data_IF_860897950367
#
_entry.id   IF_860897950367
#
_cell.length_a   1.000
_cell.length_b   1.000
_cell.length_c   1.000
_cell.angle_alpha   90.00
_cell.angle_beta   90.00
_cell.angle_gamma   90.00
#
_symmetry.space_group_name_H-M   'P 1'
#
loop_
_entity.id
_entity.type
_entity.pdbx_description
1 polymer ?
#
# COMPACT_ATOMS: atom_id res chain seq x y z
N UNK A 1 30.58 21.79 -15.33
CA UNK A 1 29.21 21.83 -16.08
C UNK A 1 28.54 21.26 -15.17
N UNK A 2 27.30 21.87 -14.39
CA UNK A 2 25.96 21.53 -13.41
C UNK A 2 24.89 21.30 -14.15
N UNK A 3 24.93 19.93 -14.33
CA UNK A 3 23.76 19.95 -14.87
C UNK A 3 22.83 19.15 -13.85
N UNK A 4 21.88 20.65 -13.76
CA UNK A 4 20.56 20.83 -13.26
C UNK A 4 19.61 19.81 -13.47
N UNK A 5 19.53 18.28 -13.13
CA UNK A 5 17.96 17.62 -13.97
C UNK A 5 17.28 18.65 -12.30
N UNK A 6 15.99 19.36 -13.53
CA UNK A 6 14.65 19.11 -13.30
C UNK A 6 13.68 18.23 -13.16
N UNK A 7 13.50 18.08 -11.72
CA UNK A 7 12.54 16.40 -11.80
C UNK A 7 11.39 16.81 -12.33
N UNK A 8 10.92 16.71 -13.02
CA UNK A 8 9.38 16.80 -13.63
C UNK A 8 8.45 15.09 -13.19
N UNK A 9 9.19 14.22 -13.17
CA UNK A 9 8.53 12.94 -12.88
C UNK A 9 9.35 11.68 -12.99
N UNK A 10 9.66 10.88 -11.75
CA UNK A 10 10.23 9.78 -11.01
C UNK A 10 9.25 8.76 -11.84
N UNK A 11 8.19 8.88 -12.36
CA UNK A 11 7.37 7.56 -12.63
C UNK A 11 7.91 7.74 -14.18
N UNK A 12 8.46 8.45 -14.71
CA UNK A 12 9.33 8.61 -16.21
C UNK A 12 10.60 7.41 -16.61
N UNK A 13 11.11 7.80 -15.18
CA UNK A 13 12.64 6.81 -14.67
C UNK A 13 12.53 5.38 -14.10
N UNK A 14 11.45 5.19 -13.84
CA UNK A 14 11.15 3.91 -12.78
C UNK A 14 9.65 3.38 -13.50
N UNK A 15 9.89 2.21 -13.86
CA UNK A 15 8.95 1.41 -14.52
C UNK A 15 8.50 0.64 -13.20
N UNK A 16 7.20 0.42 -12.58
CA UNK A 16 6.28 -0.08 -11.69
C UNK A 16 5.44 -0.64 -12.59
N UNK A 17 5.10 -1.94 -11.59
CA UNK A 17 4.31 -2.95 -12.17
C UNK A 17 3.55 -3.16 -10.66
N UNK A 18 2.39 -3.67 -11.00
CA UNK A 18 1.08 -3.86 -9.62
C UNK A 18 1.53 -5.02 -9.44
N UNK A 19 1.42 -5.77 -8.38
CA UNK A 19 1.81 -6.97 -7.83
C UNK A 19 0.35 -7.43 -6.99
N UNK A 20 0.45 -9.14 -6.88
CA UNK A 20 -0.66 -9.56 -6.29
C UNK A 20 -0.94 -9.47 -4.21
N UNK A 21 -1.58 -8.22 -4.22
CA UNK A 21 -1.31 -8.38 -2.84
C UNK A 21 -2.57 -8.94 -2.02
N UNK A 22 -2.61 -9.73 -0.60
CA UNK A 22 -3.31 -10.42 0.20
C UNK A 22 -3.64 -9.43 1.25
N UNK A 23 -5.66 -9.55 1.37
CA UNK A 23 -6.39 -8.76 2.40
C UNK A 23 -6.93 -9.79 3.45
N UNK A 24 -6.87 -9.94 4.50
CA UNK A 24 -7.76 -10.89 5.34
C UNK A 24 -8.41 -9.97 6.59
N UNK A 25 -9.22 -9.97 7.31
CA UNK A 25 -9.42 -9.24 8.18
C UNK A 25 -11.26 -9.97 8.59
N UNK A 26 -11.31 -9.55 9.57
CA UNK A 26 -12.87 -10.01 10.56
C UNK A 26 -13.71 -8.80 11.01
N UNK A 27 -14.89 -8.49 10.46
CA UNK A 27 -15.74 -7.31 10.34
C UNK A 27 -17.00 -7.52 11.37
N UNK A 28 -17.30 -6.50 12.54
CA UNK A 28 -18.73 -6.75 12.73
C UNK A 28 -19.48 -5.40 12.72
N UNK A 29 -20.91 -5.63 12.56
CA UNK A 29 -21.41 -4.58 12.11
C UNK A 29 -22.67 -4.28 13.03
N UNK A 30 -23.06 -3.45 13.47
CA UNK A 30 -24.12 -2.56 14.04
C UNK A 30 -24.94 -2.21 12.92
N UNK A 31 -26.14 -2.19 13.16
CA UNK A 31 -27.48 -2.02 12.20
C UNK A 31 -28.06 -0.65 12.90
N UNK A 32 -28.32 0.18 11.81
CA UNK A 32 -28.51 1.40 12.43
C UNK A 32 -29.57 1.28 11.63
N UNK A 33 -30.08 1.11 10.30
CA UNK A 33 -31.41 0.95 9.76
C UNK A 33 -31.78 -0.59 9.17
N UNK A 34 -32.58 -0.59 8.37
CA UNK A 34 -32.83 -1.93 7.71
C UNK A 34 -32.11 -1.88 6.43
N UNK A 35 -31.11 -1.00 5.96
CA UNK A 35 -30.28 -1.10 4.86
C UNK A 35 -28.80 -0.11 5.36
N UNK A 36 -28.97 0.60 6.49
CA UNK A 36 -27.20 0.80 6.60
C UNK A 36 -26.80 0.59 7.55
N UNK A 37 -25.43 0.20 7.84
CA UNK A 37 -24.75 -0.34 8.92
C UNK A 37 -23.65 0.41 9.66
N UNK A 38 -22.96 0.62 10.65
CA UNK A 38 -22.17 1.09 10.74
C UNK A 38 -21.09 -0.09 11.50
N UNK A 39 -19.82 -0.15 10.24
CA UNK A 39 -18.84 -1.71 10.80
C UNK A 39 -17.38 -1.26 11.33
N UNK A 40 -16.98 -2.07 12.01
CA UNK A 40 -15.74 -1.62 12.69
C UNK A 40 -15.04 -3.23 12.24
N UNK A 41 -13.57 -3.38 12.69
CA UNK A 41 -12.78 -4.52 12.65
C UNK A 41 -11.52 -4.56 12.21
N UNK A 42 -10.99 -5.57 12.15
CA UNK A 42 -9.24 -5.82 12.07
C UNK A 42 -8.94 -6.40 10.92
N UNK A 43 -8.11 -6.28 10.45
CA UNK A 43 -7.34 -6.55 9.11
C UNK A 43 -6.41 -6.66 9.24
N UNK A 44 -5.46 -7.49 8.59
CA UNK A 44 -4.53 -7.82 8.13
C UNK A 44 -3.97 -7.57 6.68
N UNK A 45 -2.71 -6.94 6.06
CA UNK A 45 -2.82 -6.28 4.66
C UNK A 45 -1.65 -6.62 3.91
N UNK A 46 -1.25 -7.29 3.16
CA UNK A 46 0.13 -7.86 2.15
C UNK A 46 -0.47 -6.69 1.53
N UNK A 47 0.30 -5.22 0.79
CA UNK A 47 0.66 -4.88 -0.18
C UNK A 47 1.82 -5.08 -1.11
N UNK A 48 1.79 -5.08 -2.49
CA UNK A 48 3.52 -5.10 -3.47
C UNK A 48 3.20 -4.88 -4.29
N UNK A 49 4.33 -3.88 -4.60
CA UNK A 49 4.70 -3.39 -6.18
C UNK A 49 5.98 -4.16 -6.45
N UNK A 50 6.03 -4.25 -7.73
CA UNK A 50 7.29 -4.15 -8.26
C UNK A 50 8.00 -2.94 -9.20
N UNK A 51 9.31 -2.99 -9.09
CA UNK A 51 9.98 -1.90 -9.62
C UNK A 51 10.78 -2.72 -10.72
N UNK A 52 11.12 -2.37 -11.62
CA UNK A 52 12.22 -2.89 -12.85
C UNK A 52 13.46 -2.63 -12.47
N UNK A 53 14.51 -3.47 -12.24
CA UNK A 53 15.92 -3.58 -11.98
C UNK A 53 16.55 -4.25 -12.58
N UNK A 54 18.40 -3.90 -12.76
CA UNK A 54 18.98 -5.17 -13.22
C UNK A 54 20.00 -5.61 -12.23
N UNK A 55 20.47 -6.65 -12.26
CA UNK A 55 21.38 -7.36 -11.82
C UNK A 55 22.83 -6.74 -12.27
N UNK A 56 23.42 -6.51 -11.22
CA UNK A 56 24.95 -5.85 -11.50
C UNK A 56 25.81 -6.27 -10.19
N UNK A 57 27.48 -6.15 -10.31
CA UNK A 57 27.85 -6.17 -9.21
C UNK A 57 27.75 -5.36 -7.95
N UNK A 58 28.51 -6.17 -6.49
CA UNK A 58 28.07 -4.92 -5.60
C UNK A 58 28.57 -3.67 -6.12
N UNK A 59 27.62 -2.18 -5.57
CA UNK A 59 28.01 -0.76 -6.33
C UNK A 59 27.63 -0.40 -4.78
N UNK A 60 28.37 0.73 -4.27
CA UNK A 60 27.65 1.57 -3.10
C UNK A 60 26.69 3.06 -3.84
N UNK A 61 25.11 2.23 -3.49
CA UNK A 61 24.09 3.46 -3.57
C UNK A 61 23.92 4.55 -2.66
N UNK A 62 24.11 5.64 -2.90
CA UNK A 62 23.74 6.68 -1.87
C UNK A 62 23.12 7.25 -2.51
N UNK A 63 22.02 6.98 -1.18
CA UNK A 63 20.36 8.29 -1.19
C UNK A 63 20.60 9.85 -0.43
N UNK A 64 20.84 10.24 -0.55
CA UNK A 64 20.81 11.79 -0.53
C UNK A 64 19.46 12.21 -0.39
N UNK A 65 19.50 12.38 0.95
CA UNK A 65 17.85 13.08 1.00
C UNK A 65 18.25 14.85 1.74
N UNK A 66 17.73 15.58 1.16
CA UNK A 66 17.42 16.81 1.81
C UNK A 66 16.25 17.39 2.49
N UNK A 67 16.43 17.44 3.61
CA UNK A 67 15.59 17.32 4.94
C UNK A 67 14.87 19.08 4.31
N UNK A 68 13.41 19.15 5.10
CA UNK A 68 12.85 20.21 5.06
C UNK A 68 13.12 21.64 5.71
N UNK A 69 14.17 21.28 6.50
CA UNK A 69 15.02 22.23 6.93
C UNK A 69 16.23 22.77 6.30
N UNK A 70 16.69 22.32 5.06
CA UNK A 70 18.01 22.21 4.48
C UNK A 70 18.76 21.68 4.56
N UNK A 71 18.99 20.34 5.40
CA UNK A 71 19.90 19.66 6.21
C UNK A 71 20.19 17.98 4.88
N UNK A 72 20.87 18.20 4.79
CA UNK A 72 21.36 16.75 3.49
C UNK A 72 21.50 15.20 4.94
N UNK A 73 20.83 14.48 4.71
CA UNK A 73 21.42 13.34 4.92
C UNK A 73 21.33 12.03 3.99
N UNK A 74 22.62 11.32 4.47
CA UNK A 74 23.04 10.31 3.32
C UNK A 74 22.77 9.17 4.49
N UNK A 75 22.30 8.15 3.01
CA UNK A 75 22.60 6.76 3.67
C UNK A 75 22.97 6.31 2.55
N UNK A 76 24.21 5.87 2.84
CA UNK A 76 25.13 4.65 1.55
C UNK A 76 24.68 3.05 2.20
N UNK A 77 24.66 2.39 1.07
CA UNK A 77 24.95 0.90 1.04
C UNK A 77 25.45 0.06 -0.07
N UNK A 78 25.63 -1.03 0.00
CA UNK A 78 25.62 -1.86 -1.21
C UNK A 78 24.88 -2.36 -1.45
N UNK A 79 24.61 -2.28 -3.11
CA UNK A 79 23.48 -2.96 -3.42
C UNK A 79 23.81 -3.71 -4.86
N UNK A 80 23.05 -4.19 -5.49
CA UNK A 80 23.92 -5.49 -6.70
C UNK A 80 22.50 -5.00 -7.58
N UNK A 81 21.37 -4.11 -7.35
CA UNK A 81 20.44 -3.86 -8.23
C UNK A 81 20.80 -1.89 -9.11
N UNK A 82 20.19 -2.54 -10.24
CA UNK A 82 20.84 -0.91 -11.18
C UNK A 82 19.43 -0.72 -11.58
N UNK A 83 19.17 0.61 -11.47
CA UNK A 83 17.91 1.28 -12.44
C UNK A 83 17.80 1.05 -14.04
N UNK A 84 19.52 0.72 -14.47
CA UNK A 84 19.72 0.99 -16.22
C UNK A 84 20.75 0.53 -16.09
N UNK A 85 21.49 -0.24 -17.35
CA UNK A 85 22.80 -0.70 -17.79
C UNK A 85 23.12 -2.00 -16.90
N UNK A 86 22.43 -3.15 -16.45
CA UNK A 86 22.89 -4.38 -15.65
C UNK A 86 23.03 -5.51 -16.82
N UNK A 87 22.92 -6.72 -16.23
CA UNK A 87 23.66 -8.05 -16.99
C UNK A 87 22.41 -8.30 -17.21
N UNK A 88 21.22 -8.42 -15.91
CA UNK A 88 19.93 -9.34 -16.54
C UNK A 88 18.89 -8.80 -15.96
N UNK A 89 17.52 -8.12 -16.26
CA UNK A 89 16.60 -7.43 -15.90
C UNK A 89 16.18 -8.45 -14.72
N UNK A 90 15.53 -7.65 -13.78
CA UNK A 90 14.68 -8.62 -12.64
C UNK A 90 13.43 -7.84 -12.27
N UNK A 91 12.96 -8.15 -11.24
CA UNK A 91 12.18 -7.21 -10.91
C UNK A 91 12.37 -7.23 -9.22
N UNK A 92 12.18 -6.02 -9.18
CA UNK A 92 12.52 -5.46 -7.40
C UNK A 92 10.84 -5.59 -6.74
N UNK A 93 10.95 -6.70 -5.70
CA UNK A 93 9.31 -6.42 -5.16
C UNK A 93 9.52 -5.89 -3.91
N UNK A 94 9.02 -4.62 -3.79
CA UNK A 94 8.00 -3.89 -2.88
C UNK A 94 7.32 -4.05 -1.99
N UNK A 95 7.10 -4.42 -0.50
CA UNK A 95 6.60 -5.18 0.01
C UNK A 95 5.94 -4.61 1.28
N UNK A 96 4.73 -4.46 1.86
CA UNK A 96 4.52 -3.83 2.78
C UNK A 96 3.16 -4.32 3.77
N UNK A 97 3.58 -5.46 5.12
CA UNK A 97 2.98 -5.77 5.57
C UNK A 97 2.39 -5.08 6.79
N UNK A 98 1.04 -4.83 6.64
CA UNK A 98 0.27 -3.53 7.84
C UNK A 98 -0.98 -4.75 8.54
N UNK A 99 -1.08 -4.20 9.66
CA UNK A 99 -2.41 -4.54 10.59
C UNK A 99 -3.43 -3.08 10.43
N UNK A 100 -4.76 -3.03 10.26
CA UNK A 100 -5.75 -1.58 10.05
C UNK A 100 -6.78 -2.39 11.12
N UNK A 101 -7.33 -1.36 11.66
CA UNK A 101 -8.66 -1.15 12.22
C UNK A 101 -10.19 -0.58 10.99
N UNK A 102 -10.56 -0.89 10.55
CA UNK A 102 -11.56 -0.47 9.46
C UNK A 102 -12.32 -0.05 10.20
N UNK A 103 -13.22 1.28 9.97
CA UNK A 103 -14.17 1.98 10.09
C UNK A 103 -15.27 2.44 9.37
N UNK A 104 -16.69 2.62 9.23
CA UNK A 104 -17.34 2.97 8.67
C UNK A 104 -18.63 2.61 8.05
N UNK A 105 -18.93 2.36 7.40
CA UNK A 105 -20.63 2.46 6.85
C UNK A 105 -20.81 1.67 5.88
N UNK A 106 -21.74 0.76 5.75
CA UNK A 106 -22.10 -0.56 4.89
C UNK A 106 -23.94 -0.42 4.44
N UNK A 107 -23.64 0.22 3.01
CA UNK A 107 -25.16 0.34 2.48
C UNK A 107 -25.61 -1.17 1.45
N UNK A 108 -26.54 -1.87 2.67
CA UNK A 108 -27.28 -2.73 1.48
C UNK A 108 -28.06 -2.21 0.61
N UNK A 109 -27.78 -2.53 -0.91
CA UNK A 109 -28.37 -2.09 -1.65
C UNK A 109 -30.18 -3.01 -2.20
N UNK A 110 -29.51 -4.16 -1.83
CA UNK A 110 -30.50 -4.88 -2.36
C UNK A 110 -30.62 -6.35 -1.75
N UNK A 111 -31.20 -7.63 -1.54
CA UNK A 111 -31.22 -8.87 -1.31
C UNK A 111 -32.37 -8.75 -0.20
N UNK A 112 -32.47 -10.49 0.24
CA UNK A 112 -33.32 -11.26 0.77
C UNK A 112 -33.00 -11.62 2.36
N UNK A 113 -33.25 -12.38 3.12
CA UNK A 113 -32.76 -12.98 4.46
C UNK A 113 -31.60 -13.75 3.95
N UNK A 114 -31.56 -14.05 2.91
CA UNK A 114 -30.11 -14.85 2.62
C UNK A 114 -28.59 -14.36 2.00
N UNK A 115 -29.16 -13.66 1.29
CA UNK A 115 -28.77 -12.72 -0.12
C UNK A 115 -28.29 -11.40 0.33
N UNK A 116 -27.38 -10.81 -0.21
CA UNK A 116 -27.22 -9.32 0.14
C UNK A 116 -26.71 -9.10 -1.47
N UNK A 117 -26.35 -7.57 -1.86
CA UNK A 117 -25.75 -6.81 -2.16
C UNK A 117 -25.31 -5.46 -1.87
N UNK A 118 -24.61 -4.92 -1.40
CA UNK A 118 -24.39 -3.42 -0.89
C UNK A 118 -22.64 -3.28 -1.34
N UNK A 119 -22.72 -2.12 -0.82
CA UNK A 119 -21.48 -1.23 -0.77
C UNK A 119 -21.15 -0.64 0.37
N UNK A 120 -19.83 -0.88 0.50
CA UNK A 120 -18.86 -0.50 1.95
C UNK A 120 -17.89 0.68 1.55
N UNK A 121 -17.82 1.75 2.79
CA UNK A 121 -16.76 2.74 2.81
C UNK A 121 -16.31 2.93 4.28
N UNK A 122 -15.20 3.12 4.34
CA UNK A 122 -14.38 2.57 4.96
C UNK A 122 -13.07 3.46 5.32
N UNK A 123 -12.84 4.24 6.51
CA UNK A 123 -11.28 4.67 7.21
C UNK A 123 -10.69 3.41 8.06
N UNK A 124 -9.43 3.98 7.91
CA UNK A 124 -8.62 2.78 8.06
C UNK A 124 -7.21 3.46 8.44
N UNK A 125 -7.22 3.36 10.38
CA UNK A 125 -5.90 3.43 10.79
C UNK A 125 -5.42 2.44 10.72
N UNK A 126 -4.32 2.41 10.32
CA UNK A 126 -3.25 1.10 9.58
C UNK A 126 -1.70 1.35 10.42
N UNK A 127 -1.10 0.38 10.82
CA UNK A 127 -0.11 0.45 11.22
C UNK A 127 1.13 -0.69 10.45
N UNK A 128 2.17 -0.52 9.78
CA UNK A 128 3.11 -0.77 9.02
C UNK A 128 3.87 -1.56 10.13
N UNK A 129 3.66 -3.07 10.26
CA UNK A 129 4.52 -4.16 11.22
C UNK A 129 5.46 -4.68 10.27
N UNK A 130 5.63 -4.58 8.67
CA UNK A 130 6.95 -4.91 7.94
C UNK A 130 7.24 -4.06 7.03
N UNK A 131 8.45 -4.07 6.16
CA UNK A 131 8.49 -3.27 4.62
C UNK A 131 9.79 -3.75 4.04
N UNK A 132 9.60 -4.11 2.62
CA UNK A 132 10.86 -3.84 1.70
C UNK A 132 10.18 -2.52 0.99
N UNK A 133 11.19 -1.77 1.16
CA UNK A 133 11.21 -0.74 0.46
C UNK A 133 12.09 -0.21 -0.22
N UNK A 134 12.59 -0.01 -1.27
CA UNK A 134 13.53 0.64 -2.15
C UNK A 134 13.29 2.01 -2.65
N UNK A 135 14.17 2.32 -2.74
CA UNK A 135 14.31 4.12 -3.38
C UNK A 135 16.06 4.41 -4.36
N UNK A 136 15.06 5.05 -5.26
CA UNK A 136 16.37 5.06 -5.93
C UNK A 136 17.93 5.99 -5.64
N UNK A 137 18.54 5.80 -6.21
CA UNK A 137 20.26 6.31 -5.41
C UNK A 137 20.11 8.09 -5.99
N UNK A 138 20.70 8.95 -5.33
CA UNK A 138 21.05 10.45 -6.10
C UNK A 138 21.65 10.48 -7.17
N UNK A 139 22.07 9.51 -7.49
CA UNK A 139 22.80 9.39 -9.27
C UNK A 139 22.14 8.91 -10.08
N UNK A 140 20.42 8.37 -9.83
CA UNK A 140 20.02 7.85 -10.53
C UNK A 140 20.00 6.28 -11.05
N UNK A 141 21.15 5.91 -10.69
CA UNK A 141 21.72 4.39 -11.17
C UNK A 141 21.26 3.26 -9.99
N UNK A 142 21.52 3.62 -8.70
CA UNK A 142 20.96 2.38 -8.08
C UNK A 142 20.07 2.03 -7.47
N UNK A 143 19.03 1.29 -7.03
CA UNK A 143 18.60 1.17 -5.96
C UNK A 143 19.12 0.50 -4.56
N UNK A 144 18.17 1.49 -3.79
CA UNK A 144 18.60 0.46 -2.13
C UNK A 144 17.52 0.68 -1.67
N UNK A 145 17.21 -0.77 -0.48
CA UNK A 145 16.84 -0.60 0.29
C UNK A 145 16.74 0.57 1.55
N UNK A 146 15.53 0.84 2.00
CA UNK A 146 15.69 1.91 2.88
C UNK A 146 14.43 1.68 4.25
N UNK A 147 14.64 0.62 4.82
CA UNK A 147 13.15 0.26 5.72
C UNK A 147 13.00 1.46 6.53
N UNK A 148 13.74 1.73 6.90
CA UNK A 148 14.26 3.27 8.24
C UNK A 148 13.49 4.35 8.02
N UNK A 149 13.16 4.45 6.54
CA UNK A 149 12.62 5.93 5.67
C UNK A 149 11.17 5.22 5.91
N UNK A 150 10.41 4.60 5.98
CA UNK A 150 8.72 3.88 5.84
C UNK A 150 8.27 4.61 7.50
N UNK A 151 7.07 5.20 7.06
CA UNK A 151 5.94 5.76 7.86
C UNK A 151 5.36 4.59 8.94
N UNK A 152 5.51 3.96 10.70
CA UNK A 152 4.78 3.17 11.24
C UNK A 152 3.27 3.20 10.81
N UNK A 153 3.16 4.53 11.30
CA UNK A 153 1.27 4.67 11.13
C UNK A 153 0.61 5.82 9.91
N UNK A 154 -0.18 5.06 9.60
CA UNK A 154 -0.73 5.74 8.11
C UNK A 154 -2.47 5.71 8.42
N UNK A 155 -2.87 6.28 7.17
CA UNK A 155 -4.43 6.76 7.22
C UNK A 155 -4.83 5.68 6.11
N UNK A 156 -6.04 4.66 5.62
CA UNK A 156 -6.37 3.97 4.66
C UNK A 156 -7.28 4.41 4.37
N UNK A 157 -8.21 4.78 3.16
CA UNK A 157 -9.63 4.62 2.69
C UNK A 157 -9.60 3.58 1.99
N UNK A 158 -11.14 3.13 2.31
CA UNK A 158 -11.22 1.68 1.02
C UNK A 158 -12.83 1.70 0.55
N UNK A 159 -13.07 1.70 -0.46
CA UNK A 159 -14.10 1.42 -0.75
C UNK A 159 -14.74 -0.10 -1.52
N UNK A 160 -15.89 -0.77 -1.21
CA UNK A 160 -15.80 -2.05 -1.44
C UNK A 160 -17.62 -2.36 -1.72
N UNK A 161 -17.37 -2.75 -3.03
CA UNK A 161 -18.93 -3.78 -3.31
C UNK A 161 -19.16 -5.35 -3.35
N UNK A 162 -20.05 -5.78 -2.70
CA UNK A 162 -20.14 -6.96 -2.13
C UNK A 162 -20.88 -7.54 -2.64
N UNK A 163 -21.17 -9.06 -2.65
CA UNK A 163 -22.17 -9.60 -2.42
C UNK A 163 -21.74 -10.68 -1.71
N UNK A 164 -23.25 -10.97 -0.37
CA UNK A 164 -22.93 -11.66 0.58
C UNK A 164 -24.42 -12.33 0.73
N UNK A 165 -23.12 -13.88 1.40
CA UNK A 165 -24.75 -14.61 1.71
C UNK A 165 -24.19 -15.12 3.12
N UNK A 166 -25.90 -15.15 4.19
CA UNK A 166 -25.32 -15.47 5.20
C UNK A 166 -26.39 -16.63 5.85
N UNK A 167 -25.36 -17.67 6.54
CA UNK A 167 -25.42 -18.79 7.35
C UNK A 167 -26.08 -18.85 8.46
N UNK A 168 -26.70 -17.58 8.80
CA UNK A 168 -27.40 -17.50 10.27
C UNK A 168 -26.92 -16.53 11.25
N UNK A 169 -25.44 -17.04 11.98
CA UNK A 169 -24.61 -16.48 12.55
C UNK A 169 -23.85 -15.84 12.08
N UNK A 170 -23.29 -15.82 10.90
CA UNK A 170 -21.95 -15.64 10.15
C UNK A 170 -22.98 -15.22 8.47
N UNK A 171 -22.01 -13.90 8.55
CA UNK A 171 -22.57 -13.41 7.00
C UNK A 171 -20.99 -13.37 6.31
N UNK A 172 -21.20 -13.97 5.52
CA UNK A 172 -20.13 -14.33 3.96
C UNK A 172 -19.89 -13.25 3.13
N UNK A 173 -18.74 -12.35 2.53
CA UNK A 173 -19.43 -11.62 1.68
C UNK A 173 -18.26 -11.23 0.78
N UNK A 174 -18.37 -11.13 -0.48
CA UNK A 174 -17.13 -11.36 -1.61
C UNK A 174 -17.09 -10.17 -2.87
N UNK A 175 -16.86 -9.77 -3.09
CA UNK A 175 -16.66 -8.61 -3.82
C UNK A 175 -15.01 -7.77 -4.08
N UNK A 176 -15.34 -6.99 -5.44
CA UNK A 176 -14.18 -5.90 -5.48
C UNK A 176 -13.66 -5.06 -4.41
N UNK A 177 -12.76 -4.60 -4.01
CA UNK A 177 -12.60 -3.07 -3.53
C UNK A 177 -10.94 -2.76 -3.99
N UNK A 178 -11.24 -1.75 -3.61
CA UNK A 178 -10.07 -0.31 -3.19
C UNK A 178 -9.61 0.25 -2.31
N UNK A 179 -8.95 0.53 -2.20
CA UNK A 179 -8.05 0.99 -0.98
C UNK A 179 -6.72 1.77 -1.59
N UNK A 180 -7.21 3.28 -0.32
CA UNK A 180 -5.90 4.11 -1.05
C UNK A 180 -5.91 4.55 0.39
N UNK A 181 -4.30 4.92 -0.11
CA UNK A 181 -3.49 5.34 1.33
C UNK A 181 -2.86 6.42 1.18
N UNK A 182 -3.36 7.59 2.23
CA UNK A 182 -4.02 8.91 2.47
C UNK A 182 -2.73 9.67 2.63
N UNK A 183 -1.71 9.13 3.59
CA UNK A 183 -0.32 9.45 3.90
C UNK A 183 0.52 8.91 3.47
N UNK A 184 1.77 9.52 2.98
CA UNK A 184 2.63 9.16 1.95
C UNK A 184 3.41 7.91 2.98
N UNK A 185 3.71 6.80 2.58
CA UNK A 185 5.02 5.50 3.00
C UNK A 185 5.68 5.82 3.31
N UNK A 186 6.35 7.07 3.30
CA UNK A 186 7.48 7.65 3.67
C UNK A 186 7.36 8.62 4.70
N UNK A 187 8.29 9.06 6.04
CA UNK A 187 8.74 9.80 6.66
C UNK A 187 8.30 11.44 6.31
N UNK A 188 7.43 12.39 6.91
CA UNK A 188 7.50 13.62 6.32
C UNK A 188 8.75 14.55 6.23
N UNK A 189 9.84 14.39 7.07
CA UNK A 189 11.17 14.34 7.07
C UNK A 189 11.77 14.89 5.82
N UNK A 190 11.70 13.96 4.55
CA UNK A 190 12.17 13.66 3.25
C UNK A 190 10.78 14.57 2.15
N UNK A 191 11.39 14.89 1.56
CA UNK A 191 10.19 15.43 0.00
C UNK A 191 9.82 14.23 -0.84
N UNK A 192 9.87 12.94 0.08
CA UNK A 192 9.72 11.70 -0.85
C UNK A 192 8.19 11.50 -0.49
N UNK A 193 7.09 11.36 -1.85
CA UNK A 193 5.93 11.27 -1.45
C UNK A 193 5.66 9.67 -2.20
N UNK A 194 5.04 8.65 -1.76
CA UNK A 194 4.17 7.48 -2.15
C UNK A 194 3.56 6.99 -1.56
N UNK A 195 2.28 6.76 -2.58
CA UNK A 195 0.95 6.61 -1.96
C UNK A 195 0.25 5.21 -2.45
N UNK A 196 0.27 4.24 -1.68
CA UNK A 196 0.10 2.92 -2.06
C UNK A 196 -2.02 2.85 -2.68
N UNK A 197 -1.84 2.81 -3.90
CA UNK A 197 -3.34 2.27 -4.13
C UNK A 197 -3.61 0.66 -4.80
N UNK A 198 -3.92 -0.16 -3.91
CA UNK A 198 -4.61 -1.49 -4.09
C UNK A 198 -5.69 -1.62 -4.54
N UNK A 199 -5.96 -2.34 -5.38
CA UNK A 199 -7.49 -3.12 -5.59
C UNK A 199 -7.07 -4.51 -6.64
N UNK A 200 -8.50 -5.27 -5.90
CA UNK A 200 -8.69 -6.58 -5.90
C UNK A 200 -9.88 -7.18 -5.04
N UNK A 201 -9.88 -8.51 -4.86
CA UNK A 201 -10.97 -9.40 -4.56
C UNK A 201 -10.81 -9.84 -3.09
N UNK A 202 -11.70 -9.07 -1.97
CA UNK A 202 -11.96 -9.13 -1.04
C UNK A 202 -12.87 -10.43 -0.29
N UNK A 203 -12.55 -11.30 0.57
CA UNK A 203 -13.30 -12.01 1.13
C UNK A 203 -13.40 -11.65 2.63
N UNK A 204 -14.58 -11.61 3.27
CA UNK A 204 -15.14 -11.30 4.11
C UNK A 204 -15.91 -12.15 5.45
N UNK A 205 -15.86 -11.99 6.59
CA UNK A 205 -16.33 -12.65 7.54
C UNK A 205 -17.48 -11.47 8.27
N UNK A 206 -18.45 -11.48 8.32
CA UNK A 206 -18.74 -10.69 9.45
C UNK A 206 -20.06 -11.55 10.55
N UNK A 207 -19.84 -11.32 11.52
CA UNK A 207 -20.47 -12.07 12.94
C UNK A 207 -21.48 -10.89 13.17
N UNK A 208 -22.66 -11.73 13.53
CA UNK A 208 -24.05 -10.81 13.57
C UNK A 208 -23.76 -10.59 15.38
#
# INVERSE_FOLDING_TARGET
TNYTYSFSDINSIVTHKPDIGLQLGVVTGYPVSKRLRIIAGLQFNVSKYDIRAYNHDGEVATIALTNNAGGTNTVSTITNYRNIGGYKADWLHNMYISGSAPIGLELKLSGNKKTSVGIAGTIQPTYILGNRAYLLSADFKNYAEVPSLTRKWNLNTGFEVYAGYSTGKLDWRIGPNVRYQVFSSFIDKYPIKEHLFDFGLKLGLMLK
#
